data_IF_782434022968
#
_entry.id   IF_782434022968
#
_cell.length_a   1.000
_cell.length_b   1.000
_cell.length_c   1.000
_cell.angle_alpha   90.00
_cell.angle_beta   90.00
_cell.angle_gamma   90.00
#
_symmetry.space_group_name_H-M   'P 1'
#
loop_
_entity.id
_entity.type
_entity.pdbx_description
1 polymer ?
#
# COMPACT_ATOMS: atom_id res chain seq x y z
N UNK A 1 -2.40 28.42 -13.26
CA UNK A 1 -2.22 26.74 -12.86
C UNK A 1 -1.41 26.70 -10.87
N UNK A 2 -1.74 26.25 -9.90
CA UNK A 2 -1.37 26.94 -8.49
C UNK A 2 -0.09 26.80 -8.24
N UNK A 3 0.69 26.33 -9.10
CA UNK A 3 2.45 26.05 -8.95
C UNK A 3 3.00 26.46 -10.18
N UNK A 4 2.25 27.36 -10.61
CA UNK A 4 3.12 27.63 -12.44
C UNK A 4 4.43 28.71 -11.64
N UNK A 5 3.99 29.20 -10.44
CA UNK A 5 5.25 30.36 -10.30
C UNK A 5 6.08 29.27 -9.51
N UNK A 6 6.57 28.31 -8.96
CA UNK A 6 6.69 27.50 -8.46
C UNK A 6 8.27 27.22 -9.59
N UNK A 7 7.55 26.37 -10.80
CA UNK A 7 8.10 26.00 -11.89
C UNK A 7 9.09 26.94 -12.32
N UNK A 8 8.23 27.88 -12.94
CA UNK A 8 8.99 29.03 -13.34
C UNK A 8 10.34 29.61 -12.65
N UNK A 9 10.67 29.62 -11.70
CA UNK A 9 11.48 29.79 -10.89
C UNK A 9 12.54 28.69 -10.30
N UNK A 10 12.49 27.57 -11.38
CA UNK A 10 13.10 26.51 -10.99
C UNK A 10 13.10 25.28 -9.85
N UNK A 11 12.02 25.63 -8.99
CA UNK A 11 11.51 24.62 -8.25
C UNK A 11 11.31 23.38 -8.51
N UNK A 12 11.16 22.26 -7.66
CA UNK A 12 10.39 21.15 -8.40
C UNK A 12 9.20 21.01 -7.31
N UNK A 13 8.42 19.88 -7.63
CA UNK A 13 7.42 19.89 -6.52
C UNK A 13 7.00 18.57 -5.95
N UNK A 14 7.39 18.13 -4.55
CA UNK A 14 8.03 16.77 -3.94
C UNK A 14 6.48 16.39 -3.31
N UNK A 15 7.11 14.62 -3.51
CA UNK A 15 5.78 14.29 -2.76
C UNK A 15 5.96 14.25 -0.94
N UNK A 16 4.46 14.37 -0.53
CA UNK A 16 4.57 14.49 0.90
C UNK A 16 4.62 13.01 2.00
N UNK A 17 4.83 12.11 1.10
CA UNK A 17 4.98 10.63 1.63
C UNK A 17 5.66 10.45 2.56
N UNK A 18 6.73 11.10 2.29
CA UNK A 18 8.23 10.98 3.55
C UNK A 18 9.10 12.55 3.48
N UNK A 19 8.61 13.24 4.78
CA UNK A 19 9.21 14.22 5.15
C UNK A 19 10.00 14.79 6.16
N UNK A 20 11.07 14.99 6.55
CA UNK A 20 11.55 15.50 7.47
C UNK A 20 11.95 16.63 8.08
N UNK A 21 10.98 17.26 8.91
CA UNK A 21 11.02 18.66 9.52
C UNK A 21 12.07 18.99 10.35
N UNK A 22 12.90 20.00 10.02
CA UNK A 22 13.00 20.94 10.99
C UNK A 22 12.43 22.17 11.79
N UNK A 23 11.87 21.21 12.93
CA UNK A 23 10.94 21.89 13.79
C UNK A 23 11.54 22.95 14.34
N UNK A 24 12.46 23.92 14.61
CA UNK A 24 13.22 24.42 15.11
C UNK A 24 13.19 26.16 14.36
N UNK A 25 13.58 25.64 13.11
CA UNK A 25 13.33 26.49 12.12
C UNK A 25 11.74 26.90 11.78
N UNK A 26 10.95 25.99 11.68
CA UNK A 26 9.72 26.33 11.38
C UNK A 26 8.58 27.19 12.23
N UNK A 27 8.62 26.42 13.41
CA UNK A 27 8.13 27.20 14.53
C UNK A 27 8.16 28.25 14.83
N UNK A 28 8.88 29.08 14.73
CA UNK A 28 8.65 30.63 14.79
C UNK A 28 7.73 31.49 13.88
N UNK A 29 7.57 30.95 12.06
CA UNK A 29 6.93 31.53 11.14
C UNK A 29 5.81 30.82 10.81
N UNK A 30 5.72 28.93 11.13
CA UNK A 30 4.86 28.37 10.87
C UNK A 30 3.88 27.46 11.92
N UNK A 31 2.76 27.82 11.82
CA UNK A 31 1.36 27.56 12.59
C UNK A 31 0.57 26.83 12.06
N UNK A 32 -0.57 26.04 12.38
CA UNK A 32 -1.74 25.15 11.81
C UNK A 32 -2.35 26.46 11.33
N UNK A 33 -2.69 27.49 11.99
CA UNK A 33 -3.20 28.60 11.74
C UNK A 33 -2.46 29.08 10.44
N UNK A 34 -1.59 29.36 10.25
CA UNK A 34 -0.56 29.72 9.10
C UNK A 34 -0.87 29.28 7.39
N UNK A 35 -1.10 27.78 7.98
CA UNK A 35 -1.50 26.68 6.79
C UNK A 35 -2.73 26.85 6.58
N UNK A 36 -3.61 26.90 7.58
CA UNK A 36 -5.04 26.59 7.05
C UNK A 36 -5.51 28.19 6.42
N UNK A 37 -5.00 29.64 6.71
CA UNK A 37 -5.20 30.44 5.97
C UNK A 37 -4.41 30.89 4.44
N UNK A 38 -3.62 29.75 4.49
CA UNK A 38 -2.89 29.87 3.29
C UNK A 38 -3.55 29.18 2.41
N UNK A 39 -4.04 27.86 2.75
CA UNK A 39 -5.80 27.01 2.16
C UNK A 39 -6.52 27.97 1.76
N UNK A 40 -7.26 28.75 2.51
CA UNK A 40 -8.17 29.63 2.67
C UNK A 40 -7.64 30.69 1.59
N UNK A 41 -6.56 31.69 1.18
CA UNK A 41 -6.14 32.53 0.30
C UNK A 41 -6.14 31.71 -1.33
N UNK A 42 -5.59 30.28 -1.46
CA UNK A 42 -5.60 29.76 -2.55
C UNK A 42 -7.10 29.26 -2.68
N UNK A 43 -8.25 29.55 -1.86
CA UNK A 43 -10.16 29.22 -2.18
C UNK A 43 -9.94 27.35 -2.22
N UNK A 44 -9.05 27.07 -1.66
CA UNK A 44 -9.29 25.26 -0.46
C UNK A 44 -9.10 24.73 -2.70
N UNK A 45 -8.48 25.64 -3.11
CA UNK A 45 -8.42 25.18 -4.73
C UNK A 45 -6.73 23.82 -5.41
N UNK A 46 -6.95 22.96 -3.88
CA UNK A 46 -5.93 22.19 -3.96
C UNK A 46 -6.22 20.53 -4.11
N UNK A 47 -5.53 20.01 -4.38
CA UNK A 47 -6.12 18.18 -4.83
C UNK A 47 -5.47 17.42 -4.20
N UNK A 48 -4.27 17.42 -3.65
CA UNK A 48 -3.67 17.11 -2.73
C UNK A 48 -3.37 17.88 -1.60
N UNK A 49 -4.52 17.69 -0.42
CA UNK A 49 -4.39 18.52 0.63
C UNK A 49 -3.22 19.11 1.17
N UNK A 50 -2.50 17.89 1.77
CA UNK A 50 -1.25 18.15 2.86
C UNK A 50 -0.17 18.14 1.81
N UNK A 51 -0.17 17.82 0.64
CA UNK A 51 0.86 18.05 -0.50
C UNK A 51 1.18 19.12 -1.52
N UNK A 52 -0.17 19.67 -1.66
CA UNK A 52 0.03 21.09 -2.37
C UNK A 52 0.18 22.17 -1.78
N UNK A 53 -0.19 21.96 -0.12
CA UNK A 53 -0.27 23.08 0.81
C UNK A 53 1.38 23.64 1.45
N UNK A 54 1.79 21.96 1.57
CA UNK A 54 3.01 21.96 1.78
C UNK A 54 4.59 22.22 0.80
N UNK A 55 3.81 21.99 -0.55
CA UNK A 55 4.81 22.21 -1.48
C UNK A 55 5.01 23.79 -1.89
N UNK A 56 3.69 24.68 -1.30
CA UNK A 56 3.16 26.30 -1.97
C UNK A 56 3.65 26.61 -0.79
N UNK A 57 4.05 26.70 0.79
CA UNK A 57 4.63 26.98 1.67
C UNK A 57 5.70 26.62 2.03
N UNK A 58 6.92 25.73 0.95
CA UNK A 58 7.92 25.07 1.80
C UNK A 58 8.96 24.90 -0.16
N UNK A 59 8.50 25.47 -0.79
CA UNK A 59 8.91 25.09 -2.21
C UNK A 59 10.34 25.38 -1.99
N UNK A 60 10.80 26.88 -1.29
CA UNK A 60 12.37 27.70 -1.62
C UNK A 60 12.63 26.82 -0.19
N UNK A 61 12.87 26.24 0.76
CA UNK A 61 13.44 26.04 2.16
C UNK A 61 13.40 24.45 1.92
N UNK A 62 13.03 23.73 0.70
CA UNK A 62 12.85 22.09 1.01
C UNK A 62 13.93 21.42 0.31
N UNK A 63 15.10 20.63 0.90
CA UNK A 63 16.13 19.59 0.40
C UNK A 63 15.83 18.60 0.10
N UNK A 64 15.59 18.11 -1.29
CA UNK A 64 15.54 16.72 -1.61
C UNK A 64 16.43 15.98 -1.43
N UNK A 65 16.28 14.93 -1.23
CA UNK A 65 16.92 13.52 -1.27
C UNK A 65 16.40 12.45 -2.22
N UNK A 66 17.47 11.71 -2.01
CA UNK A 66 16.80 10.55 -3.23
C UNK A 66 15.84 9.68 -3.25
N UNK A 67 15.03 10.34 -4.32
CA UNK A 67 13.58 9.07 -3.73
C UNK A 67 13.58 7.70 -4.03
N UNK A 68 15.01 7.55 -4.90
CA UNK A 68 14.91 5.37 -4.54
C UNK A 68 15.07 5.19 -3.45
N UNK A 69 15.70 5.72 -3.10
CA UNK A 69 16.45 5.23 -0.91
C UNK A 69 14.79 5.66 -0.07
N UNK A 70 14.34 7.02 -0.12
CA UNK A 70 13.63 7.56 1.21
C UNK A 70 12.56 7.71 0.85
N UNK A 71 11.59 7.51 -0.55
CA UNK A 71 10.63 7.28 -0.51
C UNK A 71 9.94 6.78 -2.34
N UNK A 72 10.61 5.36 -2.83
CA UNK A 72 10.48 5.16 -3.95
C UNK A 72 8.98 4.72 -4.30
N UNK A 73 7.91 5.22 -4.95
CA UNK A 73 6.68 5.04 -5.29
C UNK A 73 6.97 3.71 -6.06
N UNK A 74 5.90 2.47 -5.56
CA UNK A 74 6.24 0.95 -5.69
C UNK A 74 5.83 1.89 -7.59
N UNK A 75 4.36 1.87 -7.71
CA UNK A 75 4.12 2.37 -8.88
C UNK A 75 4.85 2.75 -10.26
N UNK A 76 5.60 3.66 -9.75
CA UNK A 76 6.17 4.22 -10.42
C UNK A 76 7.66 3.78 -10.73
N UNK A 77 8.66 2.92 -9.71
CA UNK A 77 9.37 1.66 -10.04
C UNK A 77 9.41 1.06 -10.83
N UNK A 78 7.95 0.52 -10.76
CA UNK A 78 8.02 -1.15 -11.82
C UNK A 78 7.44 -0.39 -13.02
N UNK A 79 7.00 0.90 -13.45
CA UNK A 79 6.20 1.25 -14.60
C UNK A 79 7.46 1.77 -15.41
N UNK A 80 7.66 3.13 -14.83
CA UNK A 80 9.19 3.62 -15.16
C UNK A 80 9.91 3.27 -15.32
N UNK A 81 10.82 2.56 -14.09
CA UNK A 81 12.08 2.15 -13.97
C UNK A 81 12.47 0.60 -14.05
N UNK A 82 11.97 0.10 -14.26
CA UNK A 82 11.71 -1.79 -14.28
C UNK A 82 12.60 -1.89 -12.89
N UNK A 83 12.48 -1.10 -12.22
CA UNK A 83 12.48 -2.34 -10.49
C UNK A 83 11.82 -2.84 -9.91
N UNK A 84 12.32 -4.33 -9.72
CA UNK A 84 11.48 -5.34 -9.46
C UNK A 84 12.13 -5.46 -8.00
N UNK A 85 10.88 -6.71 -7.52
CA UNK A 85 11.01 -7.02 -6.07
C UNK A 85 12.36 -8.07 -5.46
N UNK A 86 12.82 -9.08 -6.30
CA UNK A 86 14.19 -9.24 -6.31
C UNK A 86 15.15 -8.29 -6.00
N UNK A 87 15.20 -7.27 -6.86
CA UNK A 87 16.27 -5.81 -6.27
C UNK A 87 16.17 -4.93 -5.02
N UNK A 88 14.86 -4.84 -4.91
CA UNK A 88 14.69 -4.28 -3.67
C UNK A 88 14.72 -4.61 -2.30
N UNK A 89 14.52 -6.03 -2.80
CA UNK A 89 14.54 -7.23 -0.96
C UNK A 89 16.43 -6.82 -1.04
N UNK A 90 17.48 -7.18 -1.63
CA UNK A 90 18.67 -6.65 -1.39
C UNK A 90 18.67 -5.28 -0.53
N UNK A 91 18.36 -4.43 -1.02
CA UNK A 91 18.26 -2.93 -0.68
C UNK A 91 17.76 -2.20 0.27
N UNK A 92 18.60 -1.17 0.92
CA UNK A 92 17.96 -0.30 2.34
C UNK A 92 16.98 0.82 1.71
N UNK A 93 15.61 0.49 1.37
CA UNK A 93 14.68 1.39 0.82
C UNK A 93 13.20 1.86 1.95
N UNK A 94 12.90 2.57 1.25
CA UNK A 94 11.82 2.95 1.58
C UNK A 94 11.01 3.02 0.69
N UNK A 95 9.74 2.51 0.42
CA UNK A 95 8.95 2.09 -0.25
C UNK A 95 7.41 2.76 0.22
N UNK A 96 7.17 3.13 -1.03
CA UNK A 96 5.65 4.11 -0.72
C UNK A 96 4.65 3.65 -1.67
N UNK A 97 3.64 3.19 -1.67
CA UNK A 97 2.35 2.48 -1.74
C UNK A 97 1.42 3.91 -1.67
N UNK A 98 1.58 4.89 -2.48
CA UNK A 98 1.11 6.08 -2.53
C UNK A 98 -0.23 5.70 -3.91
N UNK A 99 -0.21 4.83 -4.83
CA UNK A 99 -1.10 4.44 -5.45
C UNK A 99 -2.20 3.52 -5.23
N UNK A 100 -1.42 2.26 -5.49
CA UNK A 100 -2.18 0.90 -5.36
C UNK A 100 -1.98 0.41 -4.05
N UNK A 101 -2.89 -0.08 -3.11
CA UNK A 101 -2.27 -0.71 -2.29
C UNK A 101 -2.34 -2.21 -1.88
N UNK A 102 -1.24 -2.54 -1.50
CA UNK A 102 -0.81 -3.89 -1.41
C UNK A 102 -2.11 -5.06 -0.81
N UNK A 103 -2.85 -4.08 0.12
CA UNK A 103 -3.88 -4.90 1.09
C UNK A 103 -5.38 -4.96 0.86
N UNK A 104 -5.13 -3.60 -0.41
CA UNK A 104 -6.90 -3.35 -1.18
C UNK A 104 -7.35 -4.09 -2.51
N UNK A 105 -8.20 -4.57 -2.98
CA UNK A 105 -8.51 -4.92 -3.83
C UNK A 105 -7.41 -5.82 -4.92
N UNK A 106 -7.78 -5.76 -6.23
CA UNK A 106 -6.77 -6.53 -6.88
C UNK A 106 -5.46 -7.00 -6.38
N UNK A 107 -5.34 -8.23 -6.43
CA UNK A 107 -3.93 -8.86 -5.79
C UNK A 107 -2.78 -8.57 -6.75
N UNK A 108 -1.73 -7.93 -6.06
CA UNK A 108 -0.29 -7.74 -6.61
C UNK A 108 -0.40 -7.18 -8.17
N UNK A 109 -0.61 -5.79 -8.54
CA UNK A 109 -0.68 -5.05 -9.55
C UNK A 109 0.84 -5.11 -10.08
N UNK A 110 2.11 -5.14 -9.36
CA UNK A 110 3.14 -4.77 -9.29
C UNK A 110 4.03 -5.97 -7.71
N UNK A 111 4.77 -6.55 -8.81
CA UNK A 111 6.04 -7.47 -7.90
C UNK A 111 6.21 -6.95 -6.54
N UNK A 112 6.76 -5.77 -6.62
CA UNK A 112 7.33 -4.54 -5.47
C UNK A 112 5.98 -4.75 -4.15
N UNK A 113 4.72 -5.09 -4.61
CA UNK A 113 3.74 -5.26 -3.66
C UNK A 113 3.89 -6.84 -2.88
N UNK A 114 4.91 -7.26 -3.42
CA UNK A 114 5.31 -8.98 -2.49
C UNK A 114 5.82 -8.40 -1.10
N UNK A 115 6.38 -6.93 -1.55
CA UNK A 115 7.27 -7.20 -0.11
C UNK A 115 6.56 -6.69 1.38
N UNK A 116 5.45 -5.79 1.19
CA UNK A 116 4.33 -5.50 2.09
C UNK A 116 3.92 -6.57 2.35
N UNK A 117 3.46 -7.79 1.96
CA UNK A 117 3.19 -8.89 2.33
C UNK A 117 3.73 -9.73 3.24
N UNK A 118 5.51 -9.77 3.13
CA UNK A 118 6.14 -10.28 3.50
C UNK A 118 6.56 -9.72 4.89
N UNK A 119 6.62 -8.13 5.20
CA UNK A 119 7.02 -7.86 6.55
C UNK A 119 5.31 -7.80 7.02
N UNK A 120 3.88 -7.96 6.35
CA UNK A 120 2.61 -7.74 7.03
C UNK A 120 2.58 -9.80 7.41
N UNK A 121 3.09 -10.19 7.39
CA UNK A 121 3.39 -11.51 8.00
C UNK A 121 3.81 -11.61 9.34
N UNK A 122 4.58 -10.57 9.64
CA UNK A 122 5.36 -10.48 10.76
C UNK A 122 4.38 -9.57 12.38
N UNK A 123 3.17 -9.21 11.92
CA UNK A 123 2.17 -8.61 12.35
C UNK A 123 0.77 -9.83 12.88
N UNK A 124 -0.06 -9.34 13.86
CA UNK A 124 -1.23 -9.68 14.69
C UNK A 124 -2.15 -9.78 13.25
N UNK A 125 -2.10 -8.65 12.64
CA UNK A 125 -3.14 -8.29 11.51
C UNK A 125 -3.22 -9.41 10.29
N UNK A 126 -2.27 -10.18 9.84
CA UNK A 126 -1.86 -10.83 8.67
C UNK A 126 -2.76 -11.79 8.30
N UNK A 127 -3.37 -12.60 9.31
CA UNK A 127 -4.57 -13.57 8.71
C UNK A 127 -5.76 -12.98 8.19
N UNK A 128 -6.33 -11.55 9.25
CA UNK A 128 -7.20 -11.03 8.52
C UNK A 128 -7.26 -9.89 7.20
N UNK A 129 -6.12 -9.65 7.02
CA UNK A 129 -5.84 -8.96 6.26
C UNK A 129 -5.64 -9.65 4.69
N UNK A 130 -5.28 -10.64 4.85
CA UNK A 130 -5.12 -11.84 3.84
C UNK A 130 -6.53 -12.53 3.80
N UNK A 131 -7.59 -12.90 4.57
CA UNK A 131 -8.92 -13.23 4.44
C UNK A 131 -9.66 -12.01 3.93
N UNK A 132 -9.66 -10.65 3.77
CA UNK A 132 -10.04 -9.75 3.31
C UNK A 132 -9.15 -9.70 1.92
N UNK A 133 -8.11 -9.48 1.72
CA UNK A 133 -7.88 -9.69 0.23
C UNK A 133 -8.57 -10.38 -0.74
N UNK A 134 -8.16 -12.30 -0.12
CA UNK A 134 -8.43 -13.22 -0.50
C UNK A 134 -10.29 -13.09 -1.16
N UNK A 135 -10.98 -12.56 -0.14
CA UNK A 135 -12.44 -12.29 -0.57
C UNK A 135 -12.78 -11.52 -1.25
N UNK A 136 -12.12 -10.61 -1.47
CA UNK A 136 -12.60 -9.35 -2.47
C UNK A 136 -11.82 -9.89 -4.13
N UNK A 137 -10.54 -10.77 -4.05
CA UNK A 137 -10.18 -10.99 -4.72
C UNK A 137 -11.21 -12.15 -5.64
N UNK A 138 -11.87 -13.11 -4.58
CA UNK A 138 -13.00 -14.23 -4.91
C UNK A 138 -13.93 -13.26 -5.50
N UNK A 139 -14.81 -12.21 -4.84
CA UNK A 139 -15.62 -11.74 -5.04
C UNK A 139 -16.04 -11.19 -6.61
N UNK A 140 -15.01 -10.26 -7.01
CA UNK A 140 -14.31 -9.16 -8.09
C UNK A 140 -14.32 -10.31 -8.96
N UNK A 141 -13.99 -11.53 -8.99
CA UNK A 141 -13.11 -12.15 -10.32
C UNK A 141 -14.25 -12.85 -11.11
N UNK A 142 -13.71 -12.58 -12.79
CA UNK A 142 -14.53 -13.35 -13.77
C UNK A 142 -14.68 -15.32 -13.73
N UNK A 143 -13.77 -15.19 -12.49
CA UNK A 143 -13.73 -16.60 -12.30
C UNK A 143 -14.61 -17.61 -11.01
N UNK A 144 -15.33 -16.51 -10.45
CA UNK A 144 -15.65 -16.30 -8.99
C UNK A 144 -16.61 -17.29 -8.99
N UNK A 145 -17.63 -17.72 -10.35
CA UNK A 145 -18.62 -18.78 -10.27
C UNK A 145 -17.55 -20.65 -10.09
N UNK A 146 -16.56 -20.48 -10.71
CA UNK A 146 -15.61 -21.39 -11.01
C UNK A 146 -14.91 -21.96 -9.74
N UNK A 147 -14.00 -20.59 -9.25
CA UNK A 147 -13.95 -21.00 -7.79
C UNK A 147 -14.26 -21.15 -6.44
N UNK A 148 -16.59 -20.33 -6.73
CA UNK A 148 -17.20 -21.18 -5.91
C UNK A 148 -17.67 -22.55 -5.97
N UNK A 149 -17.20 -23.43 -7.32
CA UNK A 149 -17.65 -24.97 -7.29
C UNK A 149 -16.85 -25.55 -6.82
N UNK A 150 -15.70 -25.08 -7.27
CA UNK A 150 -14.30 -25.65 -6.68
C UNK A 150 -14.48 -25.78 -5.30
N UNK A 151 -15.03 -24.66 -4.33
CA UNK A 151 -14.43 -24.85 -3.04
C UNK A 151 -16.09 -25.51 -2.70
N UNK A 152 -17.13 -25.70 -2.85
CA UNK A 152 -18.20 -26.29 -2.58
C UNK A 152 -17.86 -28.20 -2.99
N UNK A 153 -16.86 -28.23 -3.95
CA UNK A 153 -16.44 -29.32 -4.36
C UNK A 153 -15.52 -30.02 -3.02
N UNK A 154 -14.90 -29.15 -2.90
CA UNK A 154 -13.79 -29.62 -1.63
C UNK A 154 -13.90 -29.73 -0.51
N UNK A 155 -15.12 -28.80 0.12
CA UNK A 155 -16.03 -28.80 1.24
C UNK A 155 -16.68 -30.57 1.29
N UNK A 156 -17.45 -30.71 0.26
CA UNK A 156 -17.69 -31.78 0.25
C UNK A 156 -16.62 -33.28 0.66
N UNK A 157 -15.71 -33.09 -0.47
CA UNK A 157 -14.81 -33.92 0.21
C UNK A 157 -14.30 -34.20 1.05
N UNK A 158 -14.07 -32.79 1.91
CA UNK A 158 -13.78 -32.72 3.61
C UNK A 158 -14.55 -34.09 4.24
N UNK A 159 -15.83 -33.44 3.99
CA UNK A 159 -16.91 -34.15 4.71
C UNK A 159 -16.83 -35.66 4.63
N UNK A 160 -16.99 -36.05 3.27
CA UNK A 160 -16.66 -37.41 3.01
C UNK A 160 -15.19 -37.77 3.92
N UNK A 161 -14.27 -37.36 4.07
CA UNK A 161 -13.18 -37.19 4.24
C UNK A 161 -13.27 -38.30 5.95
N UNK A 162 -14.19 -37.05 6.64
CA UNK A 162 -14.00 -37.15 8.51
C UNK A 162 -14.86 -38.71 8.12
N UNK A 163 -16.20 -38.20 7.17
CA UNK A 163 -17.15 -39.81 7.56
C UNK A 163 -16.51 -41.20 7.40
N UNK A 164 -15.21 -41.33 6.79
CA UNK A 164 -14.47 -42.34 6.60
C UNK A 164 -13.54 -42.41 7.86
N UNK A 165 -12.94 -41.18 8.00
CA UNK A 165 -12.16 -41.55 9.61
C UNK A 165 -13.02 -42.26 10.55
N UNK A 166 -13.93 -41.45 11.15
CA UNK A 166 -14.98 -41.92 12.00
C UNK A 166 -15.30 -43.51 11.62
N UNK A 167 -15.77 -43.86 10.43
CA UNK A 167 -16.13 -45.16 10.18
C UNK A 167 -14.91 -45.99 10.47
N UNK A 168 -13.76 -45.94 10.25
CA UNK A 168 -12.26 -46.48 10.27
C UNK A 168 -12.28 -46.40 11.70
N UNK A 169 -11.92 -45.86 12.63
CA UNK A 169 -11.88 -45.41 14.03
C UNK A 169 -13.10 -46.39 14.92
N UNK A 170 -14.50 -46.68 14.36
CA UNK A 170 -15.65 -47.40 14.68
C UNK A 170 -15.50 -48.74 14.48
N UNK A 171 -14.61 -49.12 13.18
CA UNK A 171 -14.68 -50.80 12.36
C UNK A 171 -12.93 -51.29 12.73
N UNK A 172 -11.82 -50.03 13.48
CA UNK A 172 -10.95 -50.91 14.14
C UNK A 172 -10.60 -50.99 15.09
N UNK A 173 -11.65 -50.93 16.02
CA UNK A 173 -11.88 -51.05 17.70
C UNK A 173 -12.01 -53.12 17.69
N UNK A 174 -12.12 -53.63 16.78
CA UNK A 174 -12.53 -54.91 17.09
C UNK A 174 -11.49 -56.00 15.76
N UNK A 175 -10.13 -55.90 16.33
CA UNK A 175 -9.21 -56.85 16.21
C UNK A 175 -8.43 -56.99 17.33
N UNK A 176 -8.56 -57.78 18.27
CA UNK A 176 -8.20 -58.46 19.21
C UNK A 176 -7.65 -59.99 19.21
#
# INVERSE_FOLDING_TARGET
MLFAPLFEHGFSYFNSGMILYNLAALRPDYSFQTYMDTARKLHYAIEYPDQDLLNYCHYQDTLFVDPFLYNLNARYGYDDYNIHYDELKQRGVIIHYASSKPWRGNFLHYDIEWLWWEYAKHTPFYRQLLEEALRENIMDSPLNPYIADLAQKNAALYQKLETYEQLLETHGGTIS
#
